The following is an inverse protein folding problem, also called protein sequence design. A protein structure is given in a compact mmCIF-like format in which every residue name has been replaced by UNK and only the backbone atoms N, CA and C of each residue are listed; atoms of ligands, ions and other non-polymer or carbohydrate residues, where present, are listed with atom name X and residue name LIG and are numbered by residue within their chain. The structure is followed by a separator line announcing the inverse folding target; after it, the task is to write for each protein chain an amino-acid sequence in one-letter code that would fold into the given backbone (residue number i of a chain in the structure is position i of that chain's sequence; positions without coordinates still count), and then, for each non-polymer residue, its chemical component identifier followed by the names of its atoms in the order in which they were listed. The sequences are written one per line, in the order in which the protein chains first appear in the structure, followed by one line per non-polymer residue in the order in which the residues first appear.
data_IF_149595390948
#
_entry.id   IF_149595390948
#
_cell.length_a   1.000
_cell.length_b   1.000
_cell.length_c   1.000
_cell.angle_alpha   90.00
_cell.angle_beta   90.00
_cell.angle_gamma   90.00
#
_symmetry.space_group_name_H-M   'P 1'
#
loop_
_entity.id
_entity.type
_entity.pdbx_description
1 polymer ?
#
# COMPACT_ATOMS: atom_id res chain seq x y z
N UNK A 1 8.07 -12.02 -18.90
CA UNK A 1 7.36 -12.48 -19.80
C UNK A 1 6.95 -14.11 -20.44
N UNK A 2 5.38 -14.13 -20.48
CA UNK A 2 5.24 -15.52 -20.67
C UNK A 2 4.34 -15.68 -19.70
N UNK A 3 3.88 -15.12 -18.49
CA UNK A 3 2.64 -14.83 -18.40
C UNK A 3 1.06 -14.41 -19.09
N UNK A 4 -0.20 -14.93 -18.69
CA UNK A 4 -1.35 -14.32 -19.14
C UNK A 4 -1.13 -14.73 -20.54
N UNK A 5 -1.37 -15.50 -21.45
CA UNK A 5 -1.72 -16.01 -22.85
C UNK A 5 -2.97 -15.52 -23.10
N UNK A 6 -2.99 -14.98 -24.15
CA UNK A 6 -2.41 -14.64 -25.61
C UNK A 6 -1.04 -13.79 -25.21
N UNK A 7 -1.32 -12.33 -24.60
CA UNK A 7 -0.64 -11.01 -24.77
C UNK A 7 0.83 -11.67 -23.95
N UNK A 8 0.76 -12.43 -22.95
CA UNK A 8 2.11 -12.24 -22.41
C UNK A 8 2.66 -11.04 -21.44
N UNK A 9 1.93 -10.59 -21.05
CA UNK A 9 1.69 -9.31 -20.78
C UNK A 9 2.21 -9.47 -19.29
N UNK A 10 2.04 -10.64 -18.46
CA UNK A 10 3.64 -10.23 -17.16
C UNK A 10 3.24 -9.12 -16.31
N UNK A 11 4.17 -8.68 -15.94
CA UNK A 11 4.12 -7.28 -14.78
C UNK A 11 3.27 -6.03 -15.50
N UNK A 12 2.55 -6.29 -16.67
CA UNK A 12 1.80 -5.03 -17.25
C UNK A 12 0.85 -5.55 -17.34
N UNK A 13 0.24 -6.82 -16.87
CA UNK A 13 -1.15 -6.98 -16.30
C UNK A 13 -1.53 -6.58 -14.98
N UNK A 14 -3.01 -5.94 -14.55
CA UNK A 14 -3.12 -6.29 -13.60
C UNK A 14 -4.01 -7.36 -12.79
N UNK A 15 -3.16 -8.22 -11.71
CA UNK A 15 -3.54 -8.86 -11.19
C UNK A 15 -4.62 -8.70 -9.93
N UNK A 16 -5.90 -9.56 -9.05
CA UNK A 16 -5.90 -9.72 -7.69
C UNK A 16 -5.32 -10.51 -7.06
N UNK A 17 -4.87 -10.19 -6.07
CA UNK A 17 -4.68 -10.86 -4.82
C UNK A 17 -5.56 -11.19 -3.65
N UNK A 18 -5.39 -11.94 -3.37
CA UNK A 18 -6.92 -12.30 -1.63
C UNK A 18 -5.89 -12.93 -1.14
N UNK A 19 -6.75 -12.31 0.14
CA UNK A 19 -5.81 -12.59 1.55
C UNK A 19 -7.16 -13.22 1.97
N UNK A 20 -6.72 -14.48 2.66
CA UNK A 20 -7.25 -15.43 3.40
C UNK A 20 -7.29 -15.32 4.87
N UNK A 21 -8.27 -15.35 6.01
CA UNK A 21 -8.07 -16.17 6.80
C UNK A 21 -8.94 -16.69 7.29
N UNK A 22 -8.48 -18.19 7.68
CA UNK A 22 -9.14 -19.41 7.99
C UNK A 22 -9.73 -20.15 6.83
N UNK A 23 -9.38 -20.03 6.05
CA UNK A 23 -10.10 -19.94 4.57
C UNK A 23 -10.92 -19.66 3.75
N UNK A 24 -11.45 -17.77 4.46
CA UNK A 24 -12.16 -17.31 4.47
C UNK A 24 -11.50 -16.17 3.54
N UNK A 25 -11.55 -15.45 2.43
CA UNK A 25 -11.18 -14.49 1.83
C UNK A 25 -11.54 -13.15 2.68
N UNK A 26 -11.18 -12.20 3.02
CA UNK A 26 -11.21 -11.26 4.04
C UNK A 26 -10.91 -10.10 3.51
N UNK A 27 -9.65 -9.92 1.90
CA UNK A 27 -9.28 -8.91 1.55
C UNK A 27 -9.14 -9.72 0.10
N UNK A 28 -9.32 -8.60 -1.23
CA UNK A 28 -9.10 -8.68 -2.51
C UNK A 28 -8.22 -7.39 -2.86
N UNK A 29 -7.17 -7.32 -3.19
CA UNK A 29 -6.22 -6.61 -3.64
C UNK A 29 -6.11 -6.55 -5.41
N UNK A 30 -6.34 -5.74 -6.04
CA UNK A 30 -5.69 -5.60 -7.55
C UNK A 30 -4.84 -4.74 -7.48
N UNK A 31 -3.49 -5.25 -7.50
CA UNK A 31 -1.73 -5.18 -7.16
C UNK A 31 -1.44 -4.47 -8.58
N UNK A 32 -1.66 -3.33 -8.49
CA UNK A 32 -1.40 -2.29 -9.67
C UNK A 32 -1.00 -1.18 -9.33
N UNK A 33 0.06 -0.54 -9.91
CA UNK A 33 0.66 0.82 -10.03
C UNK A 33 0.34 1.79 -11.30
N UNK A 34 -0.04 2.85 -11.02
CA UNK A 34 -0.19 3.89 -11.92
C UNK A 34 0.65 5.03 -12.22
N UNK A 35 1.57 5.31 -11.48
CA UNK A 35 2.35 5.90 -10.94
C UNK A 35 3.92 6.01 -11.77
N UNK A 36 4.24 4.85 -12.16
CA UNK A 36 5.91 4.65 -12.13
C UNK A 36 6.25 5.83 -13.07
N UNK A 37 5.54 6.80 -13.76
CA UNK A 37 6.27 8.09 -14.76
C UNK A 37 6.85 9.00 -13.25
N UNK A 38 5.72 8.87 -12.05
CA UNK A 38 6.52 9.85 -11.16
C UNK A 38 7.55 9.58 -10.40
N UNK A 39 8.35 8.55 -10.88
CA UNK A 39 9.46 7.87 -10.06
C UNK A 39 10.74 9.10 -9.67
N UNK A 40 11.01 9.15 -8.33
CA UNK A 40 12.01 10.56 -8.42
C UNK A 40 13.44 9.73 -9.16
N UNK A 41 13.47 8.50 -9.45
CA UNK A 41 15.11 8.28 -10.50
C UNK A 41 14.51 8.46 -11.95
N UNK A 42 14.92 9.31 -12.67
CA UNK A 42 14.44 10.13 -14.20
C UNK A 42 15.66 10.86 -14.54
N UNK A 43 15.99 10.42 -15.74
CA UNK A 43 15.49 9.64 -16.79
C UNK A 43 15.82 8.06 -16.70
N UNK A 44 15.10 6.82 -16.71
CA UNK A 44 15.95 5.71 -17.02
C UNK A 44 15.32 5.27 -18.41
N UNK A 45 16.33 4.02 -19.04
CA UNK A 45 15.64 3.75 -20.09
C UNK A 45 14.96 2.22 -20.40
N UNK A 46 14.24 1.68 -21.01
CA UNK A 46 13.43 0.91 -21.44
C UNK A 46 11.96 1.58 -21.03
N UNK A 47 11.14 0.47 -20.12
CA UNK A 47 9.92 0.90 -19.90
C UNK A 47 9.25 0.87 -18.53
N UNK A 48 10.45 2.04 -18.19
CA UNK A 48 9.64 2.38 -16.67
C UNK A 48 8.79 3.12 -15.97
N UNK A 49 8.48 4.03 -17.22
CA UNK A 49 7.22 4.89 -17.26
C UNK A 49 5.70 4.32 -17.41
N UNK A 50 6.38 2.70 -18.09
CA UNK A 50 4.63 2.05 -17.62
C UNK A 50 4.20 1.71 -16.21
N UNK A 51 2.77 1.87 -15.94
CA UNK A 51 2.07 0.82 -15.22
C UNK A 51 2.46 -0.47 -15.06
N UNK A 52 2.14 -1.05 -13.50
CA UNK A 52 2.78 -2.57 -13.75
C UNK A 52 1.99 -2.84 -12.43
N UNK A 53 2.55 -3.88 -11.98
CA UNK A 53 2.46 -4.94 -10.63
C UNK A 53 2.74 -4.53 -9.64
N UNK A 54 2.53 -3.44 -9.01
CA UNK A 54 3.10 -3.06 -7.51
C UNK A 54 4.45 -2.73 -7.18
N UNK A 55 5.08 -2.45 -8.36
CA UNK A 55 6.70 -1.93 -8.66
C UNK A 55 6.89 -0.72 -9.54
N UNK A 56 7.88 -0.11 -9.39
CA UNK A 56 8.25 0.46 -10.76
C UNK A 56 9.99 0.38 -10.65
N UNK A 57 10.75 0.07 -11.89
CA UNK A 57 12.19 0.92 -11.60
C UNK A 57 12.90 1.62 -10.91
N UNK A 58 13.34 1.39 -9.57
CA UNK A 58 14.23 2.40 -8.75
C UNK A 58 13.21 3.14 -7.80
N UNK A 59 12.08 2.88 -7.46
CA UNK A 59 11.20 3.13 -6.36
C UNK A 59 10.43 2.24 -5.76
N UNK A 60 9.92 2.48 -4.66
CA UNK A 60 9.76 1.72 -3.25
C UNK A 60 8.76 0.65 -3.40
N UNK A 61 8.68 -0.75 -3.52
CA UNK A 61 7.61 -1.18 -3.34
C UNK A 61 6.38 -1.15 -2.40
N UNK A 62 5.01 -0.78 -2.82
CA UNK A 62 4.19 -0.46 -1.65
C UNK A 62 3.93 -2.04 -1.11
N UNK A 63 3.77 -1.60 -0.08
CA UNK A 63 3.12 -2.54 0.87
C UNK A 63 1.47 -2.31 1.75
N UNK A 64 1.01 -3.48 1.69
CA UNK A 64 -0.52 -3.71 2.15
C UNK A 64 -0.54 -4.08 2.92
N UNK A 65 -1.36 -2.93 4.46
CA UNK A 65 -1.54 -3.65 5.88
C UNK A 65 -2.85 -4.00 5.89
N UNK A 66 -3.13 -4.74 6.36
CA UNK A 66 -4.32 -6.03 6.63
C UNK A 66 -4.82 -6.28 8.10
N UNK A 67 -5.39 -5.47 8.61
CA UNK A 67 -5.96 -6.00 10.20
C UNK A 67 -7.15 -6.95 10.06
N UNK A 68 -6.01 -8.44 11.29
CA UNK A 68 -6.99 -9.26 10.75
C UNK A 68 -7.59 -10.04 12.42
N UNK A 69 -7.81 -8.83 13.20
CA UNK A 69 -7.73 -9.31 14.84
C UNK A 69 -8.85 -9.51 15.15
N UNK A 70 -10.46 -9.38 13.94
CA UNK A 70 -11.30 -9.69 14.07
C UNK A 70 -11.92 -11.07 13.52
N UNK A 71 -10.73 -11.72 12.45
CA UNK A 71 -10.98 -13.06 12.57
C UNK A 71 -9.76 -14.29 13.42
N UNK A 72 -9.23 -13.97 14.27
CA UNK A 72 -8.15 -14.38 14.48
C UNK A 72 -8.44 -14.20 16.10
N UNK A 73 -8.11 -15.39 16.87
CA UNK A 73 -8.20 -15.17 18.24
C UNK A 73 -6.77 -15.70 19.03
N UNK A 74 -6.49 -14.63 19.79
CA UNK A 74 -5.16 -14.78 20.50
C UNK A 74 -5.04 -15.81 21.40
N UNK A 75 -3.87 -16.86 21.32
CA UNK A 75 -2.90 -18.25 21.54
C UNK A 75 -3.85 -19.07 20.97
N UNK A 76 -4.73 -18.96 19.57
CA UNK A 76 -5.23 -20.17 19.07
C UNK A 76 -4.03 -20.11 17.36
N UNK A 77 -4.60 -21.37 16.78
CA UNK A 77 -4.18 -21.41 15.81
C UNK A 77 -5.14 -21.18 14.55
N UNK A 78 -4.49 -20.37 13.74
CA UNK A 78 -4.97 -20.25 12.62
C UNK A 78 -4.30 -20.29 11.10
N UNK A 79 -5.34 -20.29 9.95
CA UNK A 79 -4.00 -20.07 8.87
C UNK A 79 -4.44 -18.54 7.87
N UNK A 80 -3.38 -18.56 7.49
CA UNK A 80 -3.32 -17.39 6.56
C UNK A 80 -2.60 -17.71 5.06
N UNK A 81 -3.30 -17.46 4.29
CA UNK A 81 -3.59 -17.74 2.60
C UNK A 81 -3.32 -16.55 1.91
N UNK A 82 -2.69 -16.36 0.87
CA UNK A 82 -2.39 -15.23 -0.17
C UNK A 82 -1.94 -16.42 -1.34
N UNK A 83 -3.72 -16.32 -2.05
CA UNK A 83 -3.71 -16.42 -3.28
C UNK A 83 -3.85 -15.13 -4.30
N UNK A 84 -2.91 -15.63 -5.99
CA UNK A 84 -2.94 -14.44 -6.91
C UNK A 84 -4.14 -15.09 -7.77
N UNK A 85 -4.97 -14.49 -8.68
CA UNK A 85 -5.98 -14.31 -9.51
C UNK A 85 -5.32 -15.54 -10.46
N UNK A 86 -5.96 -16.74 -10.75
CA UNK A 86 -5.20 -17.38 -11.80
C UNK A 86 -4.88 -17.08 -13.10
N UNK A 87 -3.58 -17.10 -13.61
CA UNK A 87 -2.92 -17.07 -14.88
C UNK A 87 -2.17 -18.07 -15.35
N UNK A 88 -1.92 -17.61 -17.05
CA UNK A 88 -1.20 -18.92 -17.55
C UNK A 88 -0.10 -18.09 -17.99
N UNK A 89 1.24 -19.45 -17.59
CA UNK A 89 2.42 -19.20 -18.23
C UNK A 89 3.08 -20.06 -19.52
N UNK A 90 3.95 -19.41 -19.75
CA UNK A 90 4.83 -20.25 -20.82
C UNK A 90 6.07 -20.50 -20.84
N UNK A 91 6.57 -19.97 -20.19
CA UNK A 91 8.01 -20.32 -19.97
C UNK A 91 8.56 -20.66 -18.23
N UNK A 92 9.37 -21.31 -17.51
CA UNK A 92 9.54 -22.00 -16.35
C UNK A 92 10.47 -20.40 -15.71
N UNK A 93 10.20 -19.20 -16.09
CA UNK A 93 11.16 -18.54 -16.00
C UNK A 93 10.40 -17.08 -15.12
N UNK A 94 8.85 -17.01 -15.48
CA UNK A 94 7.68 -16.49 -14.84
C UNK A 94 6.93 -16.79 -13.38
N UNK A 95 7.59 -15.76 -12.43
CA UNK A 95 7.30 -16.18 -10.94
C UNK A 95 6.88 -14.35 -10.41
N UNK A 96 6.26 -14.75 -9.39
CA UNK A 96 5.48 -13.56 -8.58
C UNK A 96 6.36 -13.69 -7.29
N UNK A 97 7.50 -12.79 -6.90
CA UNK A 97 7.82 -12.56 -5.55
C UNK A 97 7.18 -11.99 -4.97
N UNK A 98 6.55 -12.69 -3.61
CA UNK A 98 5.62 -12.21 -2.74
C UNK A 98 6.33 -11.99 -1.37
N UNK A 99 6.18 -11.25 -0.44
CA UNK A 99 6.65 -11.30 1.05
C UNK A 99 5.22 -10.72 1.74
N UNK A 100 5.05 -11.67 2.45
CA UNK A 100 3.91 -11.43 4.07
C UNK A 100 4.64 -11.39 5.01
N UNK A 101 4.10 -10.38 6.14
CA UNK A 101 4.82 -10.19 7.03
C UNK A 101 3.85 -9.95 8.08
N UNK A 102 3.51 -11.27 9.33
CA UNK A 102 2.53 -10.73 10.26
C UNK A 102 3.12 -10.14 11.37
N UNK A 103 2.61 -9.22 12.17
CA UNK A 103 2.96 -8.50 13.06
C UNK A 103 2.00 -8.35 13.83
N UNK A 104 2.39 -8.54 15.37
CA UNK A 104 1.52 -8.47 16.37
C UNK A 104 1.37 -7.73 17.56
N UNK A 105 0.79 -6.92 17.85
CA UNK A 105 0.79 -5.72 18.64
C UNK A 105 0.38 -5.85 20.00
N UNK A 106 0.60 -5.30 21.38
CA UNK A 106 -0.14 -5.82 22.42
C UNK A 106 -1.20 -4.41 22.88
N UNK A 107 -1.83 -4.53 23.68
CA UNK A 107 -2.81 -3.58 23.41
C UNK A 107 -2.66 -2.20 23.40
N UNK A 108 -3.10 -1.55 22.77
CA UNK A 108 -3.34 -0.04 22.33
C UNK A 108 -3.31 1.06 24.19
N UNK A 109 -2.19 1.20 24.37
CA UNK A 109 -2.06 1.83 25.28
C UNK A 109 -2.60 3.20 26.02
N UNK A 110 -3.49 3.72 24.97
CA UNK A 110 -4.66 4.85 25.07
C UNK A 110 -6.07 4.15 24.80
N UNK A 111 -6.93 5.03 25.12
CA UNK A 111 -8.43 4.41 24.46
C UNK A 111 -8.96 5.09 23.56
N UNK A 112 -8.24 6.22 23.07
CA UNK A 112 -8.45 7.10 22.17
C UNK A 112 -7.00 7.77 21.50
N UNK A 113 -6.42 7.19 20.80
CA UNK A 113 -5.16 7.77 20.08
C UNK A 113 -5.38 7.98 18.56
N UNK A 114 -4.80 8.65 18.16
CA UNK A 114 -4.28 8.93 16.63
C UNK A 114 -2.68 9.40 16.11
N UNK A 115 -2.75 8.71 15.04
CA UNK A 115 -1.02 9.04 14.68
C UNK A 115 -1.17 9.23 13.31
N UNK A 116 -0.13 10.63 12.92
CA UNK A 116 0.14 10.51 11.72
C UNK A 116 1.08 9.66 10.94
N UNK A 117 0.44 8.91 9.98
CA UNK A 117 1.43 7.68 9.40
C UNK A 117 2.36 8.39 8.20
N UNK A 118 1.63 9.11 7.50
CA UNK A 118 2.64 9.76 6.38
C UNK A 118 2.00 11.28 6.15
N UNK A 119 2.35 12.27 5.71
CA UNK A 119 2.44 13.79 4.67
C UNK A 119 2.74 13.18 3.35
N UNK A 120 1.67 13.07 2.22
CA UNK A 120 1.79 12.81 1.19
C UNK A 120 1.91 14.05 0.35
N UNK A 121 1.67 15.11 0.67
CA UNK A 121 1.52 16.27 0.05
C UNK A 121 1.14 17.53 1.40
N UNK A 122 2.08 18.43 1.76
CA UNK A 122 3.53 18.74 1.26
C UNK A 122 4.64 18.41 1.95
N UNK A 123 5.10 17.60 1.29
CA UNK A 123 6.51 16.61 1.33
C UNK A 123 7.86 16.68 0.50
N UNK A 124 8.59 16.35 1.93
CA UNK A 124 10.10 16.27 1.28
C UNK A 124 10.73 14.38 1.48
N UNK A 125 9.49 13.47 1.14
CA UNK A 125 10.03 12.52 0.60
C UNK A 125 9.88 12.65 -0.74
N UNK A 126 11.23 11.68 -1.03
CA UNK A 126 11.33 11.70 -2.55
C UNK A 126 10.53 10.88 -3.59
N UNK A 127 9.42 9.71 -3.16
CA UNK A 127 8.74 9.26 -3.69
C UNK A 127 7.18 10.41 -4.08
N UNK A 128 7.42 11.19 -3.37
CA UNK A 128 5.88 12.40 -3.55
C UNK A 128 6.42 13.65 -4.07
N UNK A 129 8.12 13.88 -4.18
CA UNK A 129 8.67 14.84 -4.84
C UNK A 129 7.93 15.71 -5.85
N UNK A 130 7.58 14.79 -6.99
CA UNK A 130 7.34 15.10 -8.41
C UNK A 130 5.72 15.49 -8.24
N UNK A 131 4.88 15.30 -6.83
CA UNK A 131 3.39 15.31 -6.74
C UNK A 131 3.18 16.57 -5.88
N UNK A 132 4.13 17.38 -5.33
CA UNK A 132 4.51 17.69 -4.29
C UNK A 132 3.97 19.52 -4.88
N UNK A 133 2.71 19.65 -4.85
CA UNK A 133 2.43 20.82 -4.79
C UNK A 133 2.60 21.66 -3.94
N UNK A 134 3.41 22.93 -3.83
CA UNK A 134 3.86 23.84 -2.83
C UNK A 134 1.87 24.54 -2.23
N UNK A 135 1.56 24.69 -3.11
CA UNK A 135 -0.11 25.73 -3.34
C UNK A 135 -1.04 24.35 -2.99
N UNK A 136 -1.10 23.70 -2.98
CA UNK A 136 -2.04 22.27 -3.08
C UNK A 136 -2.68 22.12 -1.69
N UNK A 137 -3.71 21.38 -1.31
CA UNK A 137 -4.54 21.22 -0.43
C UNK A 137 -3.64 19.71 0.63
N UNK A 138 -3.14 19.97 1.82
CA UNK A 138 -2.91 18.74 2.13
C UNK A 138 -3.26 17.79 1.87
N UNK A 139 -2.26 16.54 1.45
CA UNK A 139 -2.85 15.30 2.20
C UNK A 139 -1.91 14.31 3.28
N UNK A 140 -2.47 14.20 3.91
CA UNK A 140 -2.26 13.17 4.84
C UNK A 140 -2.74 11.34 5.66
N UNK A 141 -1.73 10.93 5.78
CA UNK A 141 -2.35 9.47 6.28
C UNK A 141 -2.73 9.42 7.35
N UNK A 142 -3.53 9.34 8.11
CA UNK A 142 -3.95 9.34 9.51
C UNK A 142 -4.22 7.32 10.21
N UNK A 143 -3.82 7.00 10.98
CA UNK A 143 -3.99 5.58 11.80
C UNK A 143 -4.41 5.96 12.67
N UNK A 144 -5.53 5.52 13.44
CA UNK A 144 -6.05 4.50 14.28
C UNK A 144 -5.36 3.80 15.39
N UNK A 145 -4.88 4.67 16.30
CA UNK A 145 -3.74 3.61 17.46
C UNK A 145 -4.15 3.65 19.14
N UNK A 146 -5.33 4.13 18.71
CA UNK A 146 -6.43 3.70 20.15
C UNK A 146 -7.08 2.55 20.11
N UNK A 147 -7.89 2.02 21.35
CA UNK A 147 -8.59 0.94 21.32
C UNK A 147 -9.45 1.21 20.80
N UNK A 148 -10.23 2.13 20.99
CA UNK A 148 -11.46 2.49 20.46
C UNK A 148 -11.56 2.85 18.88
N UNK A 149 -12.66 2.51 18.21
CA UNK A 149 -13.04 2.66 16.67
C UNK A 149 -12.95 4.34 16.76
N UNK A 150 -11.94 5.53 15.70
CA UNK A 150 -11.66 6.39 15.98
C UNK A 150 -13.42 6.43 15.00
N UNK A 151 -14.13 7.83 15.18
CA UNK A 151 -15.14 8.02 14.43
C UNK A 151 -15.09 9.69 14.01
N UNK A 152 -14.10 10.54 14.88
CA UNK A 152 -13.85 11.55 13.95
C UNK A 152 -12.08 11.64 14.13
N UNK A 153 -11.45 12.98 13.65
CA UNK A 153 -10.03 13.68 13.98
C UNK A 153 -10.39 14.91 14.03
N UNK A 154 -9.84 16.01 14.25
CA UNK A 154 -9.24 17.54 14.02
C UNK A 154 -7.66 17.41 13.35
N UNK A 155 -7.83 18.06 12.75
CA UNK A 155 -6.75 18.00 11.78
C UNK A 155 -6.40 19.77 11.82
N UNK A 156 -5.09 20.35 12.55
CA UNK A 156 -4.82 21.37 12.27
C UNK A 156 -3.16 21.85 11.97
N UNK A 157 -2.94 22.45 10.51
CA UNK A 157 -1.97 22.47 9.67
C UNK A 157 -1.83 24.06 9.45
N UNK A 158 -0.71 24.44 8.84
CA UNK A 158 -0.33 25.91 8.72
C UNK A 158 1.44 26.12 8.72
N UNK A 159 2.00 26.93 8.34
CA UNK A 159 2.67 27.89 7.81
C UNK A 159 3.50 28.05 9.81
N UNK A 160 4.60 27.77 9.60
CA UNK A 160 5.73 28.26 11.11
C UNK A 160 5.06 29.76 11.47
N UNK A 161 4.50 30.32 12.84
CA UNK A 161 4.07 31.50 12.45
C UNK A 161 2.71 32.19 12.00
N UNK A 162 2.50 31.36 11.27
CA UNK A 162 1.06 31.80 10.33
C UNK A 162 -0.36 31.63 11.43
N UNK A 163 -1.27 31.75 10.84
CA UNK A 163 -2.52 31.45 11.85
C UNK A 163 -2.79 29.91 11.10
N UNK A 164 -2.97 28.73 11.57
CA UNK A 164 -3.40 27.63 11.32
C UNK A 164 -4.38 27.37 11.15
N UNK A 165 -4.97 26.05 9.99
CA UNK A 165 -6.20 25.91 9.36
C UNK A 165 -6.55 24.97 10.08
N UNK A 166 -7.80 24.27 10.33
CA UNK A 166 -8.39 23.89 11.00
C UNK A 166 -9.48 22.62 10.02
N UNK A 167 -9.09 21.54 10.05
CA UNK A 167 -10.09 20.40 9.57
C UNK A 167 -10.55 19.85 10.19
#
# INVERSE_FOLDING_TARGET
HGMDTPSNCAEFCPKSHYYKVNGVNRYTKQVWRDNCDYNPLYPQGGTWVYDRSNWCPGAEVWTYDWEISNWVTPGTSFSLDHDVQAYNHTTGWDYYQIEDQLVSYGPANFTNDAAIEDIIAPSSNQMWSRRNAVCGTPIIVIKNTGANTMTSATITYGLTGGTPTTY
#
